data_IF_279783717181
#
_entry.id   IF_279783717181
#
_cell.length_a   1.000
_cell.length_b   1.000
_cell.length_c   1.000
_cell.angle_alpha   90.00
_cell.angle_beta   90.00
_cell.angle_gamma   90.00
#
_symmetry.space_group_name_H-M   'P 1'
#
loop_
_entity.id
_entity.type
_entity.pdbx_description
1 polymer ?
#
# COMPACT_ATOMS: atom_id res chain seq x y z
N UNK A 1 -33.78 46.97 -38.07
CA UNK A 1 -32.40 46.50 -37.33
C UNK A 1 -31.25 47.07 -36.38
N UNK A 2 -31.23 48.44 -36.34
CA UNK A 2 -30.86 48.91 -34.56
C UNK A 2 -30.78 48.58 -33.80
N UNK A 3 -32.72 48.73 -33.15
CA UNK A 3 -33.06 48.05 -32.00
C UNK A 3 -32.63 46.62 -31.63
N UNK A 4 -32.48 45.35 -32.59
CA UNK A 4 -32.47 44.20 -32.38
C UNK A 4 -30.41 44.04 -31.96
N UNK A 5 -29.89 45.07 -32.73
CA UNK A 5 -28.03 45.07 -32.25
C UNK A 5 -27.98 45.75 -31.14
N UNK A 6 -28.98 46.76 -30.86
CA UNK A 6 -28.43 47.25 -29.22
C UNK A 6 -29.15 46.46 -28.17
N UNK A 7 -30.12 45.29 -28.56
CA UNK A 7 -31.22 44.52 -27.50
C UNK A 7 -29.92 43.60 -27.72
N UNK A 8 -29.05 43.05 -28.41
CA UNK A 8 -27.92 41.75 -28.12
C UNK A 8 -26.84 42.39 -27.79
N UNK A 9 -26.16 43.77 -27.73
CA UNK A 9 -25.03 44.06 -26.84
C UNK A 9 -25.75 44.76 -25.29
N UNK A 10 -26.72 45.14 -24.80
CA UNK A 10 -27.21 45.10 -23.77
C UNK A 10 -27.30 44.06 -22.99
N UNK A 11 -27.99 42.73 -23.95
CA UNK A 11 -27.69 41.58 -23.14
C UNK A 11 -26.18 40.48 -22.65
N UNK A 12 -25.39 40.65 -23.99
CA UNK A 12 -23.62 40.70 -23.61
C UNK A 12 -23.20 41.64 -22.52
N UNK A 13 -23.51 42.91 -22.53
CA UNK A 13 -22.93 43.33 -21.32
C UNK A 13 -23.59 42.71 -20.39
N UNK A 14 -24.92 42.48 -20.00
CA UNK A 14 -25.71 41.75 -18.23
C UNK A 14 -24.90 40.52 -18.26
N UNK A 15 -24.51 39.41 -19.02
CA UNK A 15 -24.36 38.41 -19.07
C UNK A 15 -22.48 38.47 -18.91
N UNK A 16 -21.81 39.57 -19.10
CA UNK A 16 -20.68 40.05 -18.72
C UNK A 16 -20.97 40.22 -17.43
N UNK A 17 -21.31 41.17 -16.78
CA UNK A 17 -21.41 41.64 -15.61
C UNK A 17 -22.14 40.50 -14.53
N UNK A 18 -22.98 39.82 -14.87
CA UNK A 18 -22.76 38.52 -13.85
C UNK A 18 -21.89 37.34 -13.55
N UNK A 19 -20.97 37.03 -14.95
CA UNK A 19 -19.86 36.61 -14.88
C UNK A 19 -18.59 37.31 -14.37
N UNK A 20 -18.85 38.37 -13.83
CA UNK A 20 -17.76 39.19 -13.16
C UNK A 20 -18.17 39.41 -11.68
N UNK A 21 -19.78 39.19 -11.23
CA UNK A 21 -20.15 38.91 -10.08
C UNK A 21 -19.91 37.79 -9.76
N UNK A 22 -20.16 36.65 -10.34
CA UNK A 22 -19.65 35.42 -9.77
C UNK A 22 -18.33 35.07 -9.78
N UNK A 23 -17.87 35.88 -10.69
CA UNK A 23 -15.66 35.53 -10.32
C UNK A 23 -15.46 36.11 -8.70
N UNK A 24 -16.31 37.77 -8.56
CA UNK A 24 -15.83 37.90 -7.23
C UNK A 24 -16.29 37.12 -6.41
N UNK A 25 -17.81 36.70 -6.33
CA UNK A 25 -18.50 35.85 -5.38
C UNK A 25 -18.08 34.92 -5.11
N UNK A 26 -17.04 33.78 -6.63
CA UNK A 26 -16.58 32.35 -6.37
C UNK A 26 -14.82 32.85 -5.63
N UNK A 27 -14.26 34.36 -5.86
CA UNK A 27 -13.08 34.56 -5.66
C UNK A 27 -13.44 34.67 -3.34
N UNK A 28 -14.36 35.19 -3.32
CA UNK A 28 -14.29 35.16 -1.97
C UNK A 28 -15.07 33.99 -1.29
N UNK A 29 -15.50 33.04 -1.69
CA UNK A 29 -16.31 31.93 -1.04
C UNK A 29 -14.69 30.57 -0.92
N UNK A 30 -13.91 30.99 -1.86
CA UNK A 30 -12.07 30.10 -1.83
C UNK A 30 -11.41 31.30 -0.82
N UNK A 31 -11.70 32.35 -0.25
CA UNK A 31 -10.77 32.67 0.60
C UNK A 31 -11.52 32.33 2.10
N UNK A 32 -13.36 31.65 2.11
CA UNK A 32 -13.74 31.52 3.37
C UNK A 32 -13.76 30.20 3.44
N UNK A 33 -13.09 29.44 2.67
CA UNK A 33 -13.35 27.90 2.64
C UNK A 33 -12.02 27.29 3.29
N UNK A 34 -11.12 28.41 3.06
CA UNK A 34 -9.43 28.14 3.83
C UNK A 34 -9.07 28.45 5.33
N UNK A 35 -10.56 28.21 6.38
CA UNK A 35 -10.59 28.53 7.28
C UNK A 35 -11.36 27.23 7.42
N UNK A 36 -10.70 26.11 8.43
CA UNK A 36 -10.65 24.77 8.77
C UNK A 36 -10.56 23.42 7.65
N UNK A 37 -9.22 23.93 7.14
CA UNK A 37 -8.64 21.99 7.33
C UNK A 37 -8.07 21.88 8.52
N UNK A 38 -7.62 21.14 9.28
CA UNK A 38 -6.81 20.81 10.27
C UNK A 38 -5.24 20.84 9.58
N UNK A 39 -4.55 21.95 9.34
CA UNK A 39 -3.08 21.92 9.35
C UNK A 39 -2.71 20.68 9.46
N UNK A 40 -2.54 19.56 8.59
CA UNK A 40 -2.05 17.95 8.75
C UNK A 40 -1.21 18.17 9.52
N UNK A 41 -0.83 17.38 10.83
CA UNK A 41 0.64 17.90 11.86
C UNK A 41 1.84 17.08 10.85
N UNK A 42 2.59 17.80 10.15
CA UNK A 42 3.27 17.48 9.39
C UNK A 42 4.34 16.76 10.23
N UNK A 43 4.73 15.58 10.43
CA UNK A 43 5.89 15.10 11.50
C UNK A 43 7.26 15.69 10.86
N UNK A 44 8.28 15.91 12.00
CA UNK A 44 9.25 16.43 11.87
C UNK A 44 9.72 14.88 11.04
N UNK A 45 11.35 14.57 10.79
CA UNK A 45 11.98 13.74 9.98
C UNK A 45 12.08 12.65 10.94
N UNK A 46 12.66 13.12 12.30
CA UNK A 46 12.84 12.20 13.91
C UNK A 46 11.36 11.51 13.89
N UNK A 47 10.59 12.49 14.00
CA UNK A 47 9.01 11.67 14.46
C UNK A 47 8.72 10.96 13.57
N UNK A 48 8.88 11.67 12.41
CA UNK A 48 8.12 10.19 11.07
C UNK A 48 9.22 8.85 11.24
N UNK A 49 10.37 8.77 11.72
CA UNK A 49 11.02 7.34 11.84
C UNK A 49 10.70 6.72 13.36
N UNK A 50 10.48 7.74 14.12
CA UNK A 50 9.99 6.85 15.43
C UNK A 50 8.53 6.06 15.44
N UNK A 51 7.63 7.63 14.42
CA UNK A 51 6.06 6.98 14.21
C UNK A 51 6.12 5.39 13.52
N UNK A 52 7.13 5.93 12.10
CA UNK A 52 6.98 4.03 11.27
C UNK A 52 7.87 3.62 11.87
N UNK A 53 8.81 3.62 13.02
CA UNK A 53 8.91 2.07 13.77
C UNK A 53 7.89 1.56 14.76
N UNK A 54 7.14 2.23 15.28
CA UNK A 54 6.15 2.03 16.25
C UNK A 54 5.19 1.03 15.20
N UNK A 55 4.85 1.96 14.28
CA UNK A 55 3.66 1.63 13.19
C UNK A 55 4.28 -0.10 12.73
N UNK A 56 5.59 -0.06 12.30
CA UNK A 56 6.12 -1.60 11.54
C UNK A 56 6.03 -2.35 13.08
N UNK A 57 6.54 -2.28 13.98
CA UNK A 57 6.29 -2.84 15.80
C UNK A 57 4.92 -3.63 15.83
N UNK A 58 4.17 -2.62 15.44
CA UNK A 58 2.59 -3.34 16.18
C UNK A 58 1.79 -4.23 15.16
N UNK A 59 2.46 -3.86 13.59
CA UNK A 59 1.77 -4.52 12.39
C UNK A 59 2.38 -5.83 12.52
N UNK A 60 3.84 -6.10 11.97
CA UNK A 60 4.64 -7.19 11.85
C UNK A 60 4.50 -8.40 12.97
N UNK A 61 4.00 -9.43 12.86
CA UNK A 61 3.41 -10.73 13.12
C UNK A 61 5.23 -11.06 13.83
N UNK A 62 4.99 -11.73 15.49
CA UNK A 62 6.24 -12.02 15.95
C UNK A 62 6.73 -13.35 14.91
N UNK A 63 5.85 -13.67 14.65
CA UNK A 63 6.16 -15.09 14.04
C UNK A 63 7.21 -14.88 12.18
N UNK A 64 6.20 -13.59 11.57
CA UNK A 64 7.09 -13.55 10.57
C UNK A 64 7.99 -13.28 9.82
N UNK A 65 9.37 -12.57 10.83
CA UNK A 65 10.45 -12.69 10.93
C UNK A 65 11.14 -14.49 10.88
N UNK A 66 10.87 -15.22 11.22
CA UNK A 66 11.27 -16.57 11.43
C UNK A 66 10.85 -17.13 9.59
N UNK A 67 9.74 -16.98 9.87
CA UNK A 67 9.20 -17.78 8.65
C UNK A 67 9.10 -16.76 7.61
N UNK A 68 9.60 -16.20 7.09
CA UNK A 68 10.39 -14.88 6.04
C UNK A 68 11.82 -15.59 6.10
N UNK A 69 12.93 -15.83 6.98
CA UNK A 69 14.06 -16.39 7.49
C UNK A 69 14.29 -18.20 6.58
N UNK A 70 13.05 -18.24 7.14
CA UNK A 70 13.12 -19.85 6.59
C UNK A 70 12.63 -20.07 5.05
N UNK A 71 11.72 -19.23 4.57
CA UNK A 71 11.57 -19.41 3.24
C UNK A 71 12.87 -19.12 2.35
N UNK A 72 14.00 -17.95 2.63
CA UNK A 72 14.85 -17.60 2.06
C UNK A 72 15.86 -18.86 2.31
N UNK A 73 15.62 -19.28 3.82
CA UNK A 73 16.92 -20.86 3.12
C UNK A 73 16.17 -22.35 2.46
N UNK A 74 15.17 -21.79 2.75
CA UNK A 74 14.33 -23.33 1.61
C UNK A 74 14.31 -23.08 0.36
N UNK A 75 14.28 -21.88 -0.40
CA UNK A 75 14.57 -21.12 -1.65
C UNK A 75 16.33 -21.75 -1.75
N UNK A 76 17.00 -21.14 -0.97
CA UNK A 76 18.83 -21.67 -1.32
C UNK A 76 19.11 -23.22 -1.08
N UNK A 77 18.44 -23.46 -0.29
CA UNK A 77 18.72 -24.80 -0.04
C UNK A 77 17.80 -26.15 -0.36
N UNK A 78 16.77 -25.56 -1.09
CA UNK A 78 16.16 -26.95 -1.82
C UNK A 78 15.71 -26.47 -3.06
N UNK A 79 15.38 -25.78 -3.57
CA UNK A 79 14.59 -25.12 -4.74
C UNK A 79 15.61 -24.91 -5.70
N UNK A 80 16.77 -24.29 -5.61
CA UNK A 80 17.88 -23.53 -6.33
C UNK A 80 18.88 -24.89 -6.25
N UNK A 81 18.76 -25.98 -5.42
CA UNK A 81 19.20 -27.45 -5.86
C UNK A 81 18.81 -28.65 -6.32
N UNK A 82 17.53 -28.33 -6.97
CA UNK A 82 16.93 -29.10 -7.50
C UNK A 82 17.62 -29.23 -8.83
N UNK A 83 17.61 -30.25 -9.58
CA UNK A 83 17.90 -30.67 -10.84
C UNK A 83 17.09 -30.28 -12.29
N UNK A 84 16.66 -30.14 -12.92
CA UNK A 84 15.82 -29.85 -13.93
C UNK A 84 14.83 -30.93 -14.01
N UNK A 85 15.37 -32.03 -13.82
CA UNK A 85 14.27 -32.93 -13.83
C UNK A 85 13.39 -33.05 -13.02
N UNK A 86 13.33 -32.91 -11.42
CA UNK A 86 13.02 -32.90 -10.38
C UNK A 86 11.97 -31.55 -10.41
N UNK A 87 13.00 -30.60 -10.72
CA UNK A 87 12.07 -29.31 -11.20
C UNK A 87 10.44 -29.43 -11.97
N UNK A 88 10.81 -29.96 -12.91
CA UNK A 88 9.92 -30.56 -14.00
C UNK A 88 8.76 -31.17 -13.85
N UNK A 89 9.13 -32.12 -12.99
CA UNK A 89 8.70 -33.38 -12.23
C UNK A 89 7.50 -32.76 -10.78
N UNK A 90 7.99 -32.06 -10.64
CA UNK A 90 7.24 -31.37 -9.51
C UNK A 90 5.74 -30.45 -10.11
N UNK A 91 4.65 -30.91 -10.31
CA UNK A 91 3.74 -30.25 -10.91
C UNK A 91 3.18 -28.80 -9.77
N UNK A 92 3.25 -27.75 -10.27
CA UNK A 92 2.94 -26.37 -9.13
C UNK A 92 3.81 -25.67 -9.05
N UNK A 93 5.01 -25.97 -8.85
CA UNK A 93 6.18 -25.81 -7.79
C UNK A 93 6.66 -24.19 -8.34
N UNK A 94 6.50 -24.06 -9.36
CA UNK A 94 6.71 -22.66 -10.70
C UNK A 94 5.67 -21.71 -10.18
N UNK A 95 4.25 -22.07 -9.99
CA UNK A 95 3.34 -21.23 -9.80
C UNK A 95 3.64 -20.92 -8.15
N UNK A 96 3.71 -21.29 -7.12
CA UNK A 96 3.64 -21.88 -5.45
C UNK A 96 5.28 -20.74 -5.14
N UNK A 97 6.08 -21.00 -6.01
CA UNK A 97 7.43 -20.26 -5.79
C UNK A 97 6.90 -18.98 -6.59
N UNK A 98 6.32 -18.63 -7.60
CA UNK A 98 6.48 -17.55 -8.04
C UNK A 98 5.39 -16.54 -6.83
N UNK A 99 4.23 -17.30 -5.86
CA UNK A 99 3.38 -16.65 -5.53
C UNK A 99 4.14 -16.31 -4.32
N UNK A 100 5.29 -17.00 -3.69
CA UNK A 100 5.90 -16.52 -2.69
C UNK A 100 7.10 -15.56 -2.88
N UNK A 101 7.59 -15.43 -4.39
CA UNK A 101 8.53 -14.50 -4.58
C UNK A 101 7.15 -12.98 -4.98
N UNK A 102 6.63 -13.21 -4.91
CA UNK A 102 5.34 -12.13 -5.67
C UNK A 102 4.71 -11.00 -4.34
N UNK A 103 4.36 -11.84 -3.33
CA UNK A 103 3.98 -11.55 -1.95
C UNK A 103 5.69 -11.09 -1.37
N UNK A 104 6.65 -11.34 -1.38
CA UNK A 104 7.68 -11.13 -0.46
C UNK A 104 8.37 -9.55 -1.43
N UNK A 105 8.27 -9.87 -2.34
CA UNK A 105 8.30 -8.74 -2.90
C UNK A 105 7.30 -7.29 -2.88
N UNK A 106 5.98 -7.83 -2.77
CA UNK A 106 4.90 -6.65 -2.10
C UNK A 106 5.41 -6.19 -1.10
N UNK A 107 5.84 -7.21 -0.51
CA UNK A 107 5.79 -6.68 1.46
C UNK A 107 7.13 -5.46 1.50
N UNK A 108 8.37 -5.86 0.81
CA UNK A 108 9.41 -4.50 0.70
C UNK A 108 8.78 -3.24 0.17
N UNK A 109 8.20 -3.38 -0.94
CA UNK A 109 7.28 -2.31 -1.76
C UNK A 109 6.49 -1.55 -0.74
N UNK A 110 5.59 -2.31 -0.15
CA UNK A 110 4.66 -1.27 1.00
C UNK A 110 5.47 -0.92 1.91
N UNK A 111 6.50 -1.37 2.39
CA UNK A 111 7.09 -1.60 3.63
C UNK A 111 7.92 -0.30 3.14
N UNK A 112 8.83 0.33 2.04
CA UNK A 112 9.33 1.22 1.58
C UNK A 112 8.66 2.28 1.26
N UNK A 113 7.35 2.07 0.91
CA UNK A 113 6.80 3.35 0.62
C UNK A 113 5.76 3.81 2.13
N UNK A 114 5.48 3.40 2.81
CA UNK A 114 5.13 3.99 4.21
C UNK A 114 6.45 4.62 4.79
N UNK A 115 6.93 4.02 4.94
CA UNK A 115 8.90 4.52 5.12
C UNK A 115 9.11 5.81 5.19
N UNK A 116 9.14 5.76 3.63
CA UNK A 116 9.13 7.35 2.76
C UNK A 116 8.25 8.54 2.85
N UNK A 117 6.88 7.95 3.01
CA UNK A 117 5.66 8.87 3.45
C UNK A 117 5.81 9.48 4.67
N UNK A 118 6.42 8.44 5.72
CA UNK A 118 6.38 8.67 7.18
C UNK A 118 8.02 9.42 7.03
N UNK A 119 8.67 9.75 6.55
CA UNK A 119 10.04 10.79 6.91
C UNK A 119 9.85 11.63 5.66
N UNK A 120 8.42 11.68 5.26
CA UNK A 120 8.05 13.04 4.14
C UNK A 120 7.23 13.87 5.13
N UNK A 121 7.56 13.17 6.46
CA UNK A 121 6.14 14.17 7.24
C UNK A 121 4.83 13.32 7.24
N UNK A 122 4.29 12.25 6.87
CA UNK A 122 3.23 11.75 6.71
C UNK A 122 2.48 10.84 7.99
N UNK A 123 1.98 11.20 8.94
CA UNK A 123 1.23 10.60 10.07
C UNK A 123 0.81 9.23 9.80
N UNK A 124 1.30 8.19 8.86
CA UNK A 124 0.52 7.04 8.27
C UNK A 124 -0.09 6.33 8.89
N UNK A 125 -1.37 6.10 9.09
CA UNK A 125 -2.42 5.92 10.00
C UNK A 125 -2.44 4.03 9.55
N UNK A 126 -3.05 3.43 10.57
CA UNK A 126 -3.18 1.80 10.71
C UNK A 126 -4.20 1.24 9.87
N UNK A 127 -4.83 2.23 9.49
CA UNK A 127 -6.44 2.49 8.18
C UNK A 127 -5.90 1.92 6.93
N UNK A 128 -4.44 3.29 6.69
CA UNK A 128 -3.87 3.67 5.87
C UNK A 128 -4.01 1.79 4.73
N UNK A 129 -4.62 1.98 3.31
CA UNK A 129 -4.08 1.01 2.95
C UNK A 129 -2.91 0.28 2.45
N UNK A 130 -2.04 0.84 2.14
CA UNK A 130 -0.66 0.55 2.32
C UNK A 130 -0.61 -0.81 4.06
N UNK A 131 -0.87 -0.19 4.64
CA UNK A 131 -1.20 -0.64 6.37
C UNK A 131 -1.41 -2.05 5.93
N UNK A 132 -2.64 -2.23 5.33
CA UNK A 132 -3.77 -2.92 5.92
C UNK A 132 -2.90 -4.58 4.32
N UNK A 133 -2.96 -3.63 3.19
CA UNK A 133 -2.22 -4.76 2.20
C UNK A 133 -0.25 -4.96 2.89
N UNK A 134 -0.18 -4.66 3.69
CA UNK A 134 1.35 -4.99 4.31
C UNK A 134 1.23 -6.15 4.93
N UNK A 135 -0.32 -6.24 6.35
CA UNK A 135 -0.81 -6.77 7.03
C UNK A 135 -1.35 -8.01 6.28
N UNK A 136 -1.77 -7.98 4.86
CA UNK A 136 -2.33 -9.12 4.65
C UNK A 136 -1.67 -10.08 3.74
N UNK A 137 0.05 -9.09 3.22
CA UNK A 137 0.91 -10.22 2.35
C UNK A 137 1.66 -10.65 3.71
N UNK A 138 1.95 -10.15 4.87
CA UNK A 138 2.44 -11.12 6.31
C UNK A 138 1.55 -12.44 6.21
N UNK A 139 0.34 -11.94 6.25
CA UNK A 139 -0.32 -13.43 6.33
C UNK A 139 -0.64 -13.97 5.62
N UNK A 140 -1.26 -14.09 4.40
CA UNK A 140 -1.47 -14.41 3.52
C UNK A 140 0.75 -15.30 2.35
N UNK A 141 1.52 -14.98 2.99
CA UNK A 141 3.07 -15.44 2.65
C UNK A 141 3.13 -16.33 3.25
N UNK A 142 2.81 -16.53 4.77
CA UNK A 142 3.23 -17.61 5.81
C UNK A 142 2.38 -18.32 6.43
N UNK A 143 1.07 -18.11 6.24
CA UNK A 143 -0.26 -19.29 6.59
C UNK A 143 -0.21 -20.06 5.18
N UNK A 144 -0.51 -19.37 4.22
CA UNK A 144 -1.03 -19.86 2.49
C UNK A 144 0.47 -20.34 1.89
N UNK A 145 0.95 -19.37 1.17
CA UNK A 145 1.63 -19.26 -0.07
C UNK A 145 2.72 -19.96 0.40
N UNK A 146 3.97 -19.93 1.40
CA UNK A 146 4.90 -20.34 1.96
C UNK A 146 4.66 -21.64 2.56
N UNK A 147 3.79 -22.43 3.11
CA UNK A 147 3.17 -23.79 3.88
C UNK A 147 2.96 -24.86 2.38
N UNK A 148 2.54 -23.61 1.03
CA UNK A 148 1.68 -24.44 0.05
C UNK A 148 2.77 -25.09 -1.20
N UNK A 149 4.27 -23.95 -0.79
CA UNK A 149 5.11 -24.04 -1.67
C UNK A 149 6.06 -25.40 -1.02
N UNK A 150 6.07 -25.44 0.55
CA UNK A 150 6.94 -26.18 1.27
C UNK A 150 6.29 -27.78 1.07
N UNK A 151 4.57 -27.90 0.90
CA UNK A 151 4.04 -29.39 0.52
C UNK A 151 4.38 -29.89 -0.47
N UNK A 152 4.93 -29.13 -1.27
CA UNK A 152 5.19 -29.79 -2.79
C UNK A 152 6.24 -30.21 -3.20
N UNK A 153 7.28 -29.75 -2.22
CA UNK A 153 8.79 -30.11 -2.00
C UNK A 153 8.98 -31.45 -0.87
N UNK A 154 8.24 -31.03 0.31
CA UNK A 154 8.91 -31.99 1.51
C UNK A 154 7.03 -32.10 1.51
N UNK A 155 6.07 -32.83 1.46
CA UNK A 155 4.95 -33.46 1.73
C UNK A 155 5.14 -34.04 3.41
N UNK A 156 5.48 -34.85 3.58
CA UNK A 156 6.29 -34.87 5.00
C UNK A 156 6.34 -33.88 6.13
N UNK A 157 7.30 -32.57 5.34
CA UNK A 157 7.62 -32.22 6.49
C UNK A 157 6.16 -30.89 5.98
N UNK A 158 5.13 -30.88 5.76
CA UNK A 158 4.13 -30.04 6.35
C UNK A 158 4.01 -29.01 7.72
N UNK A 159 4.57 -27.77 7.50
CA UNK A 159 4.56 -27.34 8.37
C UNK A 159 3.09 -27.57 9.09
N UNK A 160 2.92 -27.98 10.75
CA UNK A 160 1.61 -27.79 11.39
C UNK A 160 0.97 -26.35 11.19
N UNK A 161 -0.11 -25.67 11.50
CA UNK A 161 -0.81 -24.74 11.43
C UNK A 161 -0.31 -23.74 12.27
N UNK A 162 0.78 -22.72 11.63
CA UNK A 162 0.96 -21.64 13.31
C UNK A 162 -0.16 -21.22 13.56
N UNK A 163 -0.40 -20.86 14.77
CA UNK A 163 -1.91 -20.89 15.47
C UNK A 163 -1.82 -18.84 15.75
N UNK A 164 -2.39 -18.55 14.89
CA UNK A 164 -2.43 -17.16 14.55
C UNK A 164 -3.05 -16.34 16.15
N UNK A 165 -3.17 -17.12 17.04
CA UNK A 165 -2.97 -16.89 18.49
C UNK A 165 -2.33 -16.91 19.45
N UNK A 166 -0.98 -17.75 18.98
CA UNK A 166 -0.14 -17.42 19.46
C UNK A 166 1.01 -16.30 19.30
N UNK A 167 0.98 -15.66 20.18
CA UNK A 167 1.61 -14.43 20.72
C UNK A 167 2.92 -13.91 19.97
#
# INVERSE_FOLDING_TARGET
MNSIFYSVITLLLLTCGVLVLMRGANKNRSNEELTSYPKLETLSKEEGEDHFSALMNSITPVWYWRVNHEYIDFIHSTIKRMTMVELNETLGLFDAQRRCSDLNSAVYKYYDNIKKRCLSGEKVPHADLDVLNLRQCFREFSLEAYPALVALVWPELQRPPINAEEV
#
